data_IF_745101436811
#
_entry.id   IF_745101436811
#
_cell.length_a   1.000
_cell.length_b   1.000
_cell.length_c   1.000
_cell.angle_alpha   90.00
_cell.angle_beta   90.00
_cell.angle_gamma   90.00
#
_symmetry.space_group_name_H-M   'P 1'
#
loop_
_entity.id
_entity.type
_entity.pdbx_description
1 polymer ?
#
# COMPACT_ATOMS: atom_id res chain seq x y z
N UNK A 1 16.71 5.99 -10.70
CA UNK A 1 16.43 6.03 -12.05
C UNK A 1 15.85 7.31 -12.70
N UNK A 2 16.28 8.87 -13.53
CA UNK A 2 15.88 9.62 -13.79
C UNK A 2 14.62 9.31 -14.71
N UNK A 3 13.42 10.10 -14.64
CA UNK A 3 12.12 10.00 -15.30
C UNK A 3 11.82 9.99 -16.76
N UNK A 4 11.28 9.05 -17.27
CA UNK A 4 11.02 8.62 -18.84
C UNK A 4 10.23 9.59 -18.81
N UNK A 5 10.56 10.15 -20.56
CA UNK A 5 9.91 11.06 -21.19
C UNK A 5 8.24 10.75 -21.43
N UNK A 6 7.61 9.44 -21.21
CA UNK A 6 6.30 8.89 -20.59
C UNK A 6 5.90 9.00 -19.92
N UNK A 7 6.65 8.96 -18.50
CA UNK A 7 6.02 9.62 -17.66
C UNK A 7 6.14 10.62 -17.17
N UNK A 8 7.31 11.84 -17.71
CA UNK A 8 7.12 13.58 -17.29
C UNK A 8 5.50 13.67 -18.11
N UNK A 9 4.90 13.20 -19.04
CA UNK A 9 3.78 13.41 -20.22
C UNK A 9 2.13 13.17 -19.27
N UNK A 10 2.89 11.37 -18.46
CA UNK A 10 1.83 11.15 -17.68
C UNK A 10 1.60 11.62 -16.40
N UNK A 11 2.80 12.46 -15.90
CA UNK A 11 2.59 13.28 -14.78
C UNK A 11 1.79 14.50 -14.59
N UNK A 12 2.24 15.43 -15.92
CA UNK A 12 1.67 16.19 -16.01
C UNK A 12 0.71 16.41 -16.42
N UNK A 13 -0.16 15.54 -17.48
CA UNK A 13 -1.57 15.19 -17.83
C UNK A 13 -2.29 15.26 -16.19
N UNK A 14 -1.78 13.87 -15.78
CA UNK A 14 -2.63 13.78 -14.34
C UNK A 14 -2.54 15.07 -13.57
N UNK A 15 -1.44 15.68 -12.89
CA UNK A 15 -1.75 16.95 -12.23
C UNK A 15 -2.31 18.37 -13.03
N UNK A 16 -2.50 18.25 -14.20
CA UNK A 16 -3.89 18.98 -14.72
C UNK A 16 -5.04 18.22 -14.58
N UNK A 17 -4.74 17.09 -14.69
CA UNK A 17 -6.56 16.41 -15.08
C UNK A 17 -7.30 16.51 -13.33
N UNK A 18 -5.93 15.91 -12.46
CA UNK A 18 -6.86 16.17 -10.77
C UNK A 18 -6.43 17.21 -10.10
N UNK A 19 -5.91 18.43 -10.42
CA UNK A 19 -5.91 19.37 -9.59
C UNK A 19 -6.87 20.78 -10.22
N UNK A 20 -7.25 20.11 -11.69
CA UNK A 20 -8.28 21.27 -12.42
C UNK A 20 -9.89 20.46 -11.00
N UNK A 21 -9.67 19.51 -11.05
CA UNK A 21 -11.12 18.99 -10.11
C UNK A 21 -11.04 19.02 -8.77
N UNK A 22 -10.06 20.00 -8.37
CA UNK A 22 -9.59 19.35 -6.80
C UNK A 22 -10.45 19.85 -6.06
N UNK A 23 -11.85 21.08 -6.10
CA UNK A 23 -13.09 21.81 -5.50
C UNK A 23 -14.07 20.85 -5.84
N UNK A 24 -14.01 20.06 -6.29
CA UNK A 24 -15.45 19.37 -6.83
C UNK A 24 -14.70 17.92 -6.05
N UNK A 25 -13.80 17.52 -6.04
CA UNK A 25 -13.54 16.36 -5.27
C UNK A 25 -13.46 16.40 -3.87
N UNK A 26 -13.81 16.81 -3.26
CA UNK A 26 -14.22 17.26 -1.62
C UNK A 26 -15.47 16.84 -1.73
N UNK A 27 -16.27 16.95 -2.27
CA UNK A 27 -17.58 16.69 -2.41
C UNK A 27 -17.65 14.87 -2.96
N UNK A 28 -17.21 14.81 -3.73
CA UNK A 28 -17.82 13.58 -4.30
C UNK A 28 -17.25 12.27 -4.13
N UNK A 29 -15.46 12.21 -3.32
CA UNK A 29 -15.06 10.88 -2.79
C UNK A 29 -15.58 10.09 -2.48
N UNK A 30 -16.75 10.47 -1.71
CA UNK A 30 -17.57 9.38 -0.61
C UNK A 30 -19.06 8.34 -1.91
N UNK A 31 -18.83 9.13 -3.10
CA UNK A 31 -20.63 8.59 -3.68
C UNK A 31 -19.41 7.67 -4.70
N UNK A 32 -18.62 7.98 -5.43
CA UNK A 32 -18.21 7.43 -6.34
C UNK A 32 -17.42 5.94 -6.13
N UNK A 33 -17.00 6.01 -4.44
CA UNK A 33 -16.12 4.74 -4.28
C UNK A 33 -17.09 3.52 -3.65
N UNK A 34 -18.43 4.09 -3.09
CA UNK A 34 -19.35 3.48 -2.78
C UNK A 34 -20.43 2.99 -4.33
N UNK A 35 -20.79 3.54 -5.00
CA UNK A 35 -21.43 3.40 -6.44
C UNK A 35 -20.68 2.22 -7.25
N UNK A 36 -19.31 2.14 -7.16
CA UNK A 36 -18.39 1.12 -7.58
C UNK A 36 -18.61 -0.65 -7.08
N UNK A 37 -18.97 -0.64 -5.34
CA UNK A 37 -18.77 -1.38 -4.85
C UNK A 37 -19.71 -2.45 -4.71
N UNK A 38 -20.94 -2.09 -5.59
CA UNK A 38 -22.55 -2.93 -5.33
C UNK A 38 -22.22 -3.66 -6.66
N UNK A 39 -22.07 -4.09 -7.56
CA UNK A 39 -21.76 -4.80 -8.39
C UNK A 39 -21.37 -6.07 -8.20
N UNK A 40 -21.75 -7.26 -7.66
CA UNK A 40 -21.49 -8.53 -7.57
C UNK A 40 -21.07 -9.38 -8.61
N UNK A 41 -19.62 -8.46 -9.31
CA UNK A 41 -19.07 -8.84 -10.43
C UNK A 41 -17.86 -9.69 -9.74
N UNK A 42 -17.88 -10.55 -9.59
CA UNK A 42 -16.29 -11.77 -9.25
C UNK A 42 -15.57 -11.59 -10.26
N UNK A 43 -14.33 -11.08 -10.16
CA UNK A 43 -13.06 -11.21 -10.92
C UNK A 43 -12.83 -12.59 -10.94
N UNK A 44 -13.32 -13.56 -12.27
CA UNK A 44 -12.57 -14.98 -12.35
C UNK A 44 -11.24 -14.65 -13.19
N UNK A 45 -10.25 -14.97 -12.88
CA UNK A 45 -8.80 -14.29 -14.11
C UNK A 45 -8.97 -15.85 -14.63
N UNK A 46 -8.70 -15.60 -16.09
CA UNK A 46 -8.31 -17.05 -16.76
C UNK A 46 -7.11 -17.81 -16.20
N UNK A 47 -6.99 -18.87 -15.87
CA UNK A 47 -5.91 -19.58 -15.76
C UNK A 47 -5.74 -19.66 -13.91
N UNK A 48 -6.61 -18.99 -13.40
CA UNK A 48 -7.04 -18.85 -11.83
C UNK A 48 -7.83 -19.48 -10.88
N UNK A 49 -8.10 -19.84 -9.62
CA UNK A 49 -8.97 -20.07 -9.30
C UNK A 49 -9.61 -19.52 -8.08
N UNK A 50 -9.93 -18.68 -7.66
CA UNK A 50 -10.81 -17.71 -6.37
C UNK A 50 -11.76 -18.59 -5.67
N UNK A 51 -10.88 -18.55 -4.41
CA UNK A 51 -11.58 -18.90 -3.13
C UNK A 51 -12.23 -17.84 -2.38
N UNK A 52 -13.24 -17.27 -1.66
CA UNK A 52 -13.35 -16.53 -0.19
C UNK A 52 -13.22 -17.14 0.99
N UNK A 53 -12.68 -16.46 1.73
CA UNK A 53 -12.42 -17.47 3.02
C UNK A 53 -13.04 -16.35 4.15
N UNK A 54 -13.57 -16.60 4.60
CA UNK A 54 -14.33 -15.96 5.92
C UNK A 54 -13.18 -16.00 7.07
N UNK A 55 -12.70 -15.03 7.80
CA UNK A 55 -11.66 -14.10 8.75
C UNK A 55 -12.34 -13.82 9.39
N UNK A 56 -12.78 -14.06 10.96
CA UNK A 56 -13.90 -13.49 11.88
C UNK A 56 -14.84 -12.76 11.11
N UNK A 57 -14.79 -11.44 11.68
CA UNK A 57 -15.49 -10.52 10.62
C UNK A 57 -15.70 -9.85 9.08
N UNK A 58 -14.33 -10.21 8.43
CA UNK A 58 -13.55 -10.06 7.15
C UNK A 58 -13.23 -10.80 6.46
N UNK A 59 -13.00 -11.00 5.44
CA UNK A 59 -12.61 -12.25 4.33
C UNK A 59 -11.22 -11.80 3.56
N UNK A 60 -11.16 -13.26 3.39
CA UNK A 60 -9.59 -13.57 2.33
C UNK A 60 -10.15 -13.74 1.21
N UNK A 61 -9.39 -13.15 -0.19
CA UNK A 61 -9.71 -13.82 -1.58
C UNK A 61 -8.72 -14.28 -1.86
N UNK A 62 -8.38 -15.73 -1.75
CA UNK A 62 -7.75 -16.48 -2.40
C UNK A 62 -7.51 -16.50 -3.68
N UNK A 63 -6.38 -16.23 -4.44
CA UNK A 63 -6.31 -16.70 -5.75
C UNK A 63 -5.41 -16.94 -6.40
N UNK A 64 -5.59 -18.80 -6.95
CA UNK A 64 -4.09 -19.34 -6.80
C UNK A 64 -4.10 -19.57 -8.31
N UNK A 65 -3.00 -19.86 -8.83
CA UNK A 65 -2.94 -20.37 -10.47
C UNK A 65 -3.61 -21.85 -10.53
N UNK A 66 -3.72 -22.02 -11.28
CA UNK A 66 -4.34 -23.50 -11.97
C UNK A 66 -3.79 -24.61 -11.93
N UNK A 67 -2.14 -24.23 -12.34
CA UNK A 67 -0.94 -24.89 -12.51
C UNK A 67 0.23 -24.72 -12.12
N UNK A 68 1.35 -25.36 -11.94
CA UNK A 68 2.85 -24.89 -11.79
C UNK A 68 2.82 -23.67 -10.32
N UNK A 69 2.21 -23.92 -9.24
CA UNK A 69 1.73 -23.43 -8.14
C UNK A 69 3.26 -23.44 -7.91
N UNK A 70 3.34 -22.01 -7.08
CA UNK A 70 5.12 -21.60 -6.54
C UNK A 70 4.67 -22.02 -4.70
N UNK A 71 6.17 -22.60 -4.53
CA UNK A 71 5.62 -22.61 -3.05
C UNK A 71 6.03 -21.36 -1.77
N UNK A 72 6.16 -20.08 -2.83
CA UNK A 72 5.87 -18.58 -2.00
C UNK A 72 4.29 -18.29 -2.45
N UNK A 73 3.86 -17.62 -0.91
CA UNK A 73 2.34 -16.95 -1.34
C UNK A 73 2.59 -15.74 -0.86
N UNK A 74 1.75 -14.62 -1.29
CA UNK A 74 2.13 -13.51 -1.47
C UNK A 74 0.74 -12.80 -0.69
N UNK A 75 0.91 -11.99 0.90
CA UNK A 75 -0.18 -11.88 1.42
C UNK A 75 -0.28 -9.98 1.23
N UNK A 76 -1.51 -9.79 0.30
CA UNK A 76 -1.81 -8.07 -0.30
C UNK A 76 -2.56 -7.92 0.80
N UNK A 77 -2.13 -6.24 1.04
CA UNK A 77 -2.91 -5.49 1.39
C UNK A 77 -3.40 -4.21 0.52
N UNK A 78 -4.54 -4.14 0.26
CA UNK A 78 -4.22 -3.25 -0.79
C UNK A 78 -5.06 -1.22 0.05
N UNK A 79 -4.10 -0.31 -0.93
CA UNK A 79 -4.24 0.97 -0.23
C UNK A 79 -6.00 1.47 -0.26
N UNK A 80 -5.82 2.42 -0.49
CA UNK A 80 -7.20 3.43 -0.36
C UNK A 80 -7.82 4.22 0.25
N UNK A 81 -7.23 4.76 1.04
CA UNK A 81 -7.06 5.55 2.32
C UNK A 81 -8.09 5.46 3.42
N UNK A 82 -7.71 3.80 3.74
CA UNK A 82 -8.81 3.45 4.85
C UNK A 82 -10.53 3.30 4.61
N UNK A 83 -10.79 3.47 2.89
CA UNK A 83 -11.65 3.85 2.60
C UNK A 83 -12.82 3.12 1.75
N UNK A 84 -11.55 2.69 1.26
CA UNK A 84 -12.18 1.85 -0.45
C UNK A 84 -11.97 0.34 -0.16
N UNK A 85 -13.02 -0.23 -0.39
CA UNK A 85 -12.82 -1.96 0.12
C UNK A 85 -12.00 -2.41 -1.19
N UNK A 86 -12.08 -3.86 -1.25
CA UNK A 86 -11.12 -4.46 -2.27
C UNK A 86 -12.02 -4.93 -3.73
N UNK A 87 -11.05 -4.09 -4.41
CA UNK A 87 -11.99 -3.66 -6.40
C UNK A 87 -11.17 -4.89 -7.17
N UNK A 88 -11.96 -4.40 -8.09
CA UNK A 88 -11.57 -5.88 -9.55
C UNK A 88 -9.98 -4.89 -9.82
N UNK A 89 -9.92 -3.96 -9.51
CA UNK A 89 -8.14 -3.51 -10.14
C UNK A 89 -7.60 -4.09 -8.99
N UNK A 90 -7.72 -3.99 -7.56
CA UNK A 90 -6.14 -4.95 -6.57
C UNK A 90 -6.38 -6.37 -7.09
N UNK A 91 -7.59 -6.53 -7.41
CA UNK A 91 -7.93 -8.51 -8.20
C UNK A 91 -7.15 -8.50 -8.93
N UNK A 92 -6.64 -7.78 -10.05
CA UNK A 92 -5.67 -7.91 -11.04
C UNK A 92 -4.63 -7.41 -10.79
N UNK A 93 -4.21 -6.72 -10.35
CA UNK A 93 -2.67 -6.46 -9.45
C UNK A 93 -2.23 -7.92 -8.68
N UNK A 94 -2.94 -8.46 -7.97
CA UNK A 94 -3.11 -9.64 -7.58
C UNK A 94 -2.91 -11.05 -8.72
N UNK A 95 -3.55 -11.01 -9.41
CA UNK A 95 -3.00 -11.52 -10.52
C UNK A 95 -1.52 -11.29 -11.53
N UNK A 96 -1.10 -10.07 -11.29
CA UNK A 96 0.42 -9.44 -11.76
C UNK A 96 1.40 -9.91 -10.44
N UNK A 97 0.93 -9.85 -9.68
CA UNK A 97 1.73 -10.59 -8.71
C UNK A 97 2.06 -11.96 -8.42
N UNK A 98 1.35 -12.88 -8.95
CA UNK A 98 0.79 -14.17 -8.89
C UNK A 98 2.34 -14.21 -9.86
N UNK A 99 1.98 -13.91 -11.57
CA UNK A 99 3.21 -14.24 -12.24
C UNK A 99 4.32 -13.61 -11.69
N UNK A 100 4.35 -12.49 -11.14
CA UNK A 100 5.49 -11.82 -11.09
C UNK A 100 6.54 -12.89 -10.23
N UNK A 101 5.88 -14.01 -8.79
CA UNK A 101 6.65 -14.64 -8.29
C UNK A 101 5.89 -16.34 -8.77
N UNK A 102 6.27 -16.15 -9.71
CA UNK A 102 6.37 -17.75 -10.79
C UNK A 102 4.72 -18.42 -9.64
N UNK A 103 3.94 -17.83 -10.08
CA UNK A 103 2.39 -18.47 -9.72
C UNK A 103 2.68 -18.43 -8.27
N UNK A 104 2.83 -17.98 -7.87
CA UNK A 104 2.41 -17.88 -6.47
C UNK A 104 1.03 -17.41 -6.28
N UNK A 105 0.59 -18.03 -5.02
CA UNK A 105 -0.72 -18.05 -4.53
C UNK A 105 -1.00 -16.54 -3.81
N UNK A 106 -2.08 -15.60 -4.26
CA UNK A 106 -2.27 -14.18 -3.60
C UNK A 106 -3.54 -14.66 -3.19
N UNK A 107 -3.23 -13.99 -1.35
CA UNK A 107 -4.14 -14.18 -0.17
C UNK A 107 -4.48 -12.29 -0.65
N UNK A 108 -5.50 -11.70 -0.49
CA UNK A 108 -6.04 -10.35 -0.99
C UNK A 108 -6.67 -10.20 0.73
N UNK A 109 -6.44 -9.49 1.31
CA UNK A 109 -7.60 -8.83 2.75
C UNK A 109 -8.86 -7.99 2.21
N UNK A 110 -9.97 -8.37 2.12
CA UNK A 110 -11.12 -7.76 1.60
C UNK A 110 -11.47 -7.32 3.42
N UNK A 111 -10.48 -6.31 4.15
CA UNK A 111 -10.77 -6.15 5.59
C UNK A 111 -11.86 -4.81 5.46
N UNK A 112 -12.21 -4.60 6.59
CA UNK A 112 -13.69 -3.57 6.93
C UNK A 112 -12.98 -2.19 6.97
N UNK A 113 -13.40 -1.55 6.19
CA UNK A 113 -12.92 -0.16 5.76
C UNK A 113 -14.37 1.05 6.35
N UNK A 114 -13.84 2.09 6.87
CA UNK A 114 -14.23 3.81 7.04
C UNK A 114 -15.37 3.90 6.05
N UNK A 115 -16.86 3.91 6.43
CA UNK A 115 -17.09 4.81 7.63
C UNK A 115 -17.78 3.41 8.75
N UNK A 116 -17.44 2.53 8.43
CA UNK A 116 -18.37 1.18 8.46
C UNK A 116 -17.48 0.79 9.58
N UNK A 117 -16.64 0.94 10.29
CA UNK A 117 -15.28 0.71 11.10
C UNK A 117 -14.29 1.63 11.44
N UNK A 118 -13.26 1.70 12.59
CA UNK A 118 -12.54 2.94 12.12
C UNK A 118 -11.06 2.32 13.45
N UNK A 119 -10.06 2.50 13.65
CA UNK A 119 -9.02 1.87 14.14
C UNK A 119 -9.05 1.30 15.63
N UNK A 120 -8.52 0.31 15.92
CA UNK A 120 -7.75 -0.35 15.04
C UNK A 120 -8.29 -1.43 14.21
N UNK A 121 -10.02 -1.61 14.06
CA UNK A 121 -10.55 -2.45 13.84
C UNK A 121 -9.92 -3.38 11.84
N UNK A 122 -9.55 -2.27 11.44
CA UNK A 122 -8.98 -2.69 10.02
C UNK A 122 -7.57 -3.62 10.16
N UNK A 123 -6.85 -3.17 11.37
CA UNK A 123 -5.49 -3.66 11.44
C UNK A 123 -5.86 -4.95 12.33
N UNK A 124 -6.79 -5.09 12.93
CA UNK A 124 -7.13 -6.46 13.70
C UNK A 124 -7.46 -7.59 12.65
N UNK A 125 -8.38 -6.94 11.45
CA UNK A 125 -8.60 -7.99 10.16
C UNK A 125 -7.60 -8.61 9.67
N UNK A 126 -6.68 -7.57 9.01
CA UNK A 126 -5.32 -7.53 8.78
C UNK A 126 -4.67 -8.64 9.30
N UNK A 127 -4.59 -8.75 11.02
CA UNK A 127 -3.65 -9.87 11.31
C UNK A 127 -4.46 -10.51 11.63
N UNK A 128 -5.96 -10.77 12.11
CA UNK A 128 -6.16 -12.20 11.69
C UNK A 128 -6.55 -13.22 10.46
N UNK A 129 -6.88 -12.13 9.54
CA UNK A 129 -6.35 -12.63 8.27
C UNK A 129 -4.90 -13.59 8.07
N UNK A 130 -4.00 -12.59 8.05
CA UNK A 130 -2.75 -13.60 8.51
C UNK A 130 -2.73 -14.59 9.17
N UNK A 131 -2.81 -14.43 10.53
CA UNK A 131 -3.22 -16.03 11.36
C UNK A 131 -4.01 -16.86 10.45
N UNK A 132 -5.11 -16.60 10.40
CA UNK A 132 -5.53 -17.69 8.83
C UNK A 132 -4.68 -18.37 7.95
N UNK A 133 -4.01 -17.58 7.24
CA UNK A 133 -3.04 -18.03 6.03
C UNK A 133 -1.73 -19.13 6.56
N UNK A 134 -1.56 -18.45 7.72
CA UNK A 134 0.27 -19.42 8.48
C UNK A 134 -0.68 -20.50 9.27
N UNK A 135 -1.82 -20.92 9.10
CA UNK A 135 -2.15 -22.28 9.78
C UNK A 135 -1.90 -23.21 8.58
N UNK A 136 -1.77 -22.87 6.85
CA UNK A 136 -1.68 -23.48 5.66
C UNK A 136 -0.75 -23.00 5.13
N UNK A 137 -0.13 -22.59 5.31
CA UNK A 137 1.51 -21.60 4.57
C UNK A 137 2.37 -21.38 5.45
N UNK A 138 3.70 -21.90 5.20
CA UNK A 138 4.53 -21.80 5.72
C UNK A 138 5.70 -19.86 5.69
N UNK A 139 4.91 -19.37 7.22
CA UNK A 139 5.42 -17.65 7.26
C UNK A 139 6.33 -17.49 5.94
N UNK A 140 7.74 -18.33 6.43
CA UNK A 140 8.95 -18.07 5.50
C UNK A 140 9.03 -17.90 4.03
N UNK A 141 7.83 -18.09 3.29
CA UNK A 141 7.27 -18.42 1.93
C UNK A 141 6.51 -17.63 1.78
N UNK A 142 6.45 -16.76 3.19
CA UNK A 142 5.26 -16.17 2.65
C UNK A 142 5.61 -14.31 2.40
N UNK A 143 5.30 -13.33 1.11
CA UNK A 143 5.69 -11.88 0.54
C UNK A 143 4.60 -11.25 1.45
N UNK A 144 4.61 -10.21 1.97
CA UNK A 144 3.10 -8.88 1.97
C UNK A 144 3.73 -7.96 1.62
N UNK A 145 2.82 -7.23 0.80
CA UNK A 145 2.44 -6.43 -0.04
C UNK A 145 1.70 -5.69 0.06
N UNK A 146 1.98 -4.90 0.35
CA UNK A 146 1.36 -3.35 0.76
C UNK A 146 1.23 -1.87 -0.15
N UNK A 147 0.65 -0.98 -0.51
CA UNK A 147 0.58 0.54 -1.03
C UNK A 147 -0.20 1.43 -0.27
N UNK A 148 -0.17 2.35 -0.07
CA UNK A 148 -0.16 3.58 0.65
C UNK A 148 -0.83 3.07 2.26
N UNK A 149 -1.89 3.05 2.26
CA UNK A 149 -2.47 3.07 3.33
C UNK A 149 -2.35 0.96 3.87
N UNK A 150 -2.30 0.40 2.93
CA UNK A 150 -2.04 -0.80 2.98
C UNK A 150 -0.29 -0.83 3.06
N UNK A 151 0.39 -0.12 2.48
CA UNK A 151 1.66 -0.41 3.40
C UNK A 151 2.12 0.19 5.00
N UNK A 152 0.92 1.32 5.43
CA UNK A 152 0.95 1.71 6.36
C UNK A 152 0.65 0.06 7.34
N UNK A 153 -0.77 -0.72 7.50
CA UNK A 153 -1.10 -1.80 7.56
C UNK A 153 -0.16 -3.13 7.71
N UNK A 154 0.68 -2.94 6.30
CA UNK A 154 1.69 -4.64 6.36
C UNK A 154 2.80 -4.17 7.42
N UNK A 155 3.38 -2.83 7.98
CA UNK A 155 4.50 -2.32 8.74
C UNK A 155 3.88 -2.87 10.07
N UNK A 156 2.44 -2.28 10.66
CA UNK A 156 1.93 -2.48 11.72
C UNK A 156 1.42 -3.58 12.26
N UNK A 157 0.96 -4.73 10.49
CA UNK A 157 0.86 -6.29 11.21
C UNK A 157 1.97 -6.63 11.80
N UNK A 158 3.88 -6.27 11.04
CA UNK A 158 4.76 -7.32 11.41
C UNK A 158 4.64 -6.47 13.02
N UNK A 159 4.74 -5.07 13.07
CA UNK A 159 5.23 -4.94 14.20
C UNK A 159 4.22 -5.82 15.91
N UNK A 160 2.77 -6.06 15.25
CA UNK A 160 1.40 -6.52 16.35
C UNK A 160 1.83 -7.95 15.84
N UNK A 161 2.55 -8.74 14.67
CA UNK A 161 3.21 -10.74 14.96
C UNK A 161 4.35 -10.37 15.67
N UNK A 162 5.17 -9.42 15.98
CA UNK A 162 6.57 -9.73 16.72
C UNK A 162 5.87 -9.12 18.20
N UNK A 163 5.12 -8.68 18.21
CA UNK A 163 4.73 -8.10 20.15
C UNK A 163 4.32 -9.48 20.55
N UNK A 164 3.54 -10.07 19.48
CA UNK A 164 2.89 -11.20 19.83
C UNK A 164 3.10 -12.74 19.91
N UNK A 165 4.58 -12.41 19.46
CA UNK A 165 5.38 -14.05 19.16
C UNK A 165 5.31 -14.25 18.23
N UNK A 166 4.55 -13.88 16.80
CA UNK A 166 3.94 -14.53 16.11
C UNK A 166 4.82 -14.42 15.03
N UNK A 167 4.84 -15.95 13.76
CA UNK A 167 5.83 -15.96 12.68
C UNK A 167 5.67 -14.55 11.89
N UNK A 168 6.42 -14.21 11.45
CA UNK A 168 7.29 -13.03 10.40
C UNK A 168 6.54 -13.47 9.06
N UNK A 169 6.51 -13.03 8.19
CA UNK A 169 6.70 -12.96 7.10
C UNK A 169 8.20 -13.29 6.51
N UNK A 170 8.26 -13.70 5.23
CA UNK A 170 9.93 -13.16 4.52
C UNK A 170 10.49 -12.54 4.36
N UNK A 171 9.30 -11.72 3.79
CA UNK A 171 9.89 -10.21 3.60
C UNK A 171 8.41 -9.53 3.24
N UNK A 172 8.75 -8.12 3.16
CA UNK A 172 7.97 -6.65 3.30
C UNK A 172 8.03 -6.14 2.05
N UNK A 173 7.35 -5.73 1.32
CA UNK A 173 7.30 -4.94 0.23
C UNK A 173 6.39 -3.54 -0.18
N UNK A 174 6.95 -2.27 0.43
CA UNK A 174 5.79 -1.07 0.85
C UNK A 174 6.03 -0.54 -0.25
N UNK A 175 4.68 -0.45 -1.12
CA UNK A 175 4.31 0.92 -2.05
C UNK A 175 4.11 1.93 -1.83
N UNK A 176 4.86 3.24 -2.07
CA UNK A 176 4.31 4.52 -1.78
C UNK A 176 3.36 4.77 -0.12
N UNK A 177 4.77 4.30 0.79
CA UNK A 177 4.35 3.98 2.36
C UNK A 177 3.85 5.30 3.13
N UNK A 178 2.73 5.21 3.77
CA UNK A 178 2.17 6.23 4.21
C UNK A 178 2.09 5.60 5.56
N UNK A 179 3.13 6.26 6.43
CA UNK A 179 3.90 5.56 7.42
C UNK A 179 3.20 6.71 9.04
N UNK A 180 3.13 7.74 8.43
CA UNK A 180 2.81 9.19 9.49
C UNK A 180 1.87 9.83 9.36
N UNK A 181 0.48 8.97 10.08
CA UNK A 181 -0.75 9.73 9.56
C UNK A 181 -1.03 11.19 10.49
N UNK A 182 0.02 11.90 11.42
CA UNK A 182 0.25 13.23 11.09
C UNK A 182 0.29 14.00 9.89
N UNK A 183 0.90 13.15 9.18
CA UNK A 183 1.76 14.04 8.00
C UNK A 183 2.85 15.11 8.08
N UNK A 184 3.44 14.67 9.22
CA UNK A 184 4.94 15.91 9.71
C UNK A 184 6.11 15.99 9.24
N UNK A 185 6.02 14.88 7.94
CA UNK A 185 7.55 14.92 7.18
C UNK A 185 7.61 15.95 6.38
N UNK A 186 8.72 16.36 6.01
CA UNK A 186 8.67 17.75 4.86
C UNK A 186 8.46 17.18 3.58
N UNK A 187 8.29 16.38 2.67
CA UNK A 187 7.69 16.35 1.46
C UNK A 187 6.12 16.27 1.49
N UNK A 188 5.53 16.53 2.92
CA UNK A 188 3.76 16.91 2.74
C UNK A 188 4.16 18.22 2.02
N UNK A 189 4.87 19.00 2.62
CA UNK A 189 4.82 20.40 2.43
C UNK A 189 5.71 20.73 0.80
N UNK A 190 7.02 20.33 0.86
CA UNK A 190 7.78 20.43 -0.43
C UNK A 190 7.23 19.52 -1.54
N UNK A 191 6.44 18.35 -1.91
CA UNK A 191 5.67 17.92 -3.04
C UNK A 191 4.20 18.29 -3.07
N UNK A 192 4.06 19.02 -2.00
CA UNK A 192 1.95 19.82 -2.25
C UNK A 192 1.80 19.70 -3.99
N UNK A 193 3.02 20.21 -4.54
CA UNK A 193 2.19 20.93 -5.63
C UNK A 193 2.98 19.95 -7.20
N UNK A 194 3.71 18.33 -6.11
CA UNK A 194 3.82 17.63 -7.45
C UNK A 194 3.42 16.25 -7.60
N UNK A 195 2.34 16.55 -6.12
CA UNK A 195 1.62 14.67 -6.33
C UNK A 195 0.78 15.04 -7.17
N UNK A 196 0.28 14.39 -8.05
CA UNK A 196 -1.31 14.58 -8.56
C UNK A 196 -2.42 14.38 -7.74
N UNK A 197 -2.18 13.16 -7.23
CA UNK A 197 -3.28 12.56 -6.41
C UNK A 197 -4.20 13.16 -4.82
N UNK A 198 -2.91 13.74 -4.29
CA UNK A 198 -2.98 13.93 -3.20
C UNK A 198 -2.26 15.35 -2.88
N UNK A 199 -1.60 15.90 -3.93
CA UNK A 199 -1.20 17.23 -4.00
C UNK A 199 -2.15 18.50 -3.89
N UNK A 200 -1.68 19.14 -4.11
CA UNK A 200 -2.72 20.53 -4.73
C UNK A 200 -2.17 21.27 -5.36
N UNK A 201 -3.34 22.40 -6.49
CA UNK A 201 -3.30 22.96 -7.43
C UNK A 201 -2.37 24.07 -7.42
N UNK A 202 -0.99 24.71 -7.73
CA UNK A 202 -0.11 25.73 -7.85
C UNK A 202 -0.28 26.75 -7.65
N UNK A 203 -2.14 27.38 -8.03
CA UNK A 203 -3.02 28.94 -7.41
C UNK A 203 -3.01 28.57 -6.14
N UNK A 204 -3.15 27.65 -5.32
CA UNK A 204 -3.55 27.13 -3.81
C UNK A 204 -1.98 27.22 -2.95
N UNK A 205 -1.90 27.89 -1.77
CA UNK A 205 -0.58 28.00 -1.41
C UNK A 205 -0.88 26.80 -0.17
N UNK A 206 0.70 26.21 0.25
CA UNK A 206 0.78 25.27 1.15
C UNK A 206 -0.05 25.57 2.53
N UNK A 207 0.04 26.71 2.84
CA UNK A 207 -0.49 27.56 4.10
C UNK A 207 -2.22 27.26 4.26
N UNK A 208 -2.46 27.53 2.66
CA UNK A 208 -4.24 27.61 2.66
C UNK A 208 -4.67 26.30 2.58
N UNK A 209 -4.15 25.48 2.66
CA UNK A 209 -4.30 23.65 2.04
C UNK A 209 -3.90 22.72 3.23
N UNK A 210 -2.72 23.73 3.73
CA UNK A 210 -2.07 22.37 5.24
C UNK A 210 -2.94 21.68 5.98
N UNK A 211 -4.20 21.85 6.44
CA UNK A 211 -5.33 21.41 7.07
C UNK A 211 -5.96 19.84 5.96
N UNK A 212 -6.07 20.38 4.70
CA UNK A 212 -6.51 18.88 3.93
C UNK A 212 -5.48 18.16 3.46
N UNK A 213 -4.27 18.66 3.62
CA UNK A 213 -2.86 17.45 3.14
C UNK A 213 -2.81 16.89 4.84
N UNK A 214 -2.81 17.58 6.07
CA UNK A 214 -2.91 17.51 7.02
C UNK A 214 -3.90 16.66 7.88
N UNK A 215 -4.76 16.51 6.68
CA UNK A 215 -6.33 16.03 7.41
C UNK A 215 -5.94 14.55 7.94
N UNK A 216 -6.45 14.34 9.31
CA UNK A 216 -6.58 13.36 9.89
C UNK A 216 -7.44 12.30 9.35
N UNK A 217 -7.36 11.10 8.57
CA UNK A 217 -8.17 10.45 8.21
C UNK A 217 -9.25 10.09 9.45
N UNK A 218 -10.19 10.55 9.05
CA UNK A 218 -11.82 10.16 9.63
C UNK A 218 -11.56 8.22 10.71
N UNK A 219 -10.38 7.27 9.95
CA UNK A 219 -10.12 6.10 10.06
C UNK A 219 -9.42 6.51 11.63
N UNK A 220 -8.82 7.31 11.88
CA UNK A 220 -8.00 7.45 13.27
C UNK A 220 -8.63 8.94 14.16
N UNK A 221 -10.11 9.10 14.03
CA UNK A 221 -10.10 10.15 14.64
C UNK A 221 -10.72 9.83 16.16
N UNK A 222 -10.05 10.76 16.95
CA UNK A 222 -9.89 10.71 18.13
C UNK A 222 -8.68 9.80 18.88
N UNK A 223 -7.65 9.17 17.99
CA UNK A 223 -6.66 8.59 18.71
C UNK A 223 -5.77 9.44 18.39
N UNK A 224 -4.85 8.61 19.61
CA UNK A 224 -3.15 8.75 19.11
C UNK A 224 -2.58 8.94 18.13
N UNK A 225 -2.27 9.78 17.67
CA UNK A 225 -1.65 9.56 15.92
C UNK A 225 -0.25 9.31 15.59
N UNK A 226 0.79 9.52 17.35
CA UNK A 226 1.51 8.99 17.97
C UNK A 226 1.93 7.34 17.77
N UNK A 227 0.88 6.53 18.02
CA UNK A 227 0.47 5.21 18.46
C UNK A 227 1.56 4.59 17.31
N UNK A 228 2.58 3.75 17.54
CA UNK A 228 3.05 3.00 16.31
C UNK A 228 2.42 1.86 15.43
N UNK A 229 0.81 1.66 16.18
CA UNK A 229 0.51 0.65 15.42
C UNK A 229 -1.08 1.63 13.98
N UNK A 230 -0.72 2.76 14.66
CA UNK A 230 -1.59 3.65 13.55
C UNK A 230 -0.60 4.30 12.87
N UNK A 231 0.65 4.64 13.05
CA UNK A 231 2.03 5.68 12.47
C UNK A 231 2.90 4.80 12.87
N UNK A 232 3.38 3.54 11.82
CA UNK A 232 4.65 3.15 12.15
C UNK A 232 5.67 3.44 12.09
N UNK A 233 5.85 5.23 11.56
CA UNK A 233 7.51 5.66 11.74
C UNK A 233 7.92 6.09 12.72
N UNK A 234 6.61 6.13 13.90
CA UNK A 234 7.12 5.83 15.15
C UNK A 234 7.53 5.06 15.88
N UNK A 235 7.41 3.93 15.45
CA UNK A 235 7.66 2.87 15.73
C UNK A 235 8.98 2.10 15.87
N UNK A 236 9.05 1.21 16.56
CA UNK A 236 10.68 -0.22 16.49
C UNK A 236 10.58 -0.68 15.16
N UNK A 237 11.27 -1.03 14.75
CA UNK A 237 11.33 -1.54 12.95
C UNK A 237 12.17 -2.87 13.76
N UNK A 238 13.29 -3.22 14.68
CA UNK A 238 13.36 -4.59 15.31
C UNK A 238 12.75 -6.34 15.01
N UNK A 239 13.85 -6.76 14.82
CA UNK A 239 13.23 -8.34 14.03
C UNK A 239 12.57 -7.92 12.56
N UNK A 240 12.62 -7.44 12.13
CA UNK A 240 11.77 -6.85 11.03
C UNK A 240 12.18 -7.85 10.03
N UNK A 241 11.45 -8.31 9.37
CA UNK A 241 11.68 -9.37 7.75
C UNK A 241 12.06 -8.40 7.02
N UNK A 242 13.14 -8.95 6.01
CA UNK A 242 13.89 -8.07 4.71
C UNK A 242 12.94 -7.47 4.42
N UNK A 243 13.12 -5.98 3.99
CA UNK A 243 12.21 -5.00 3.50
C UNK A 243 12.49 -4.28 2.33
N UNK A 244 11.28 -4.53 1.71
CA UNK A 244 11.82 -3.58 0.10
C UNK A 244 10.71 -2.11 0.35
N UNK A 245 10.98 -0.94 0.13
CA UNK A 245 10.16 0.52 0.04
C UNK A 245 10.38 0.85 -1.17
N UNK A 246 9.49 1.38 -1.68
CA UNK A 246 9.35 1.98 -3.21
C UNK A 246 8.54 3.18 -3.04
N UNK A 247 9.10 4.45 -3.43
CA UNK A 247 8.41 5.71 -3.30
C UNK A 247 8.70 6.48 -5.06
N UNK A 248 8.23 7.76 -4.98
CA UNK A 248 8.77 8.94 -6.11
C UNK A 248 9.10 10.02 -5.20
N UNK A 249 10.25 10.53 -6.20
CA UNK A 249 10.21 11.70 -5.34
C UNK A 249 9.37 13.13 -5.07
N UNK A 250 8.26 13.07 -5.81
CA UNK A 250 7.37 14.10 -6.10
C UNK A 250 5.87 13.23 -4.97
N UNK A 251 6.13 11.56 -4.47
CA UNK A 251 4.88 11.51 -3.57
C UNK A 251 5.01 12.24 -1.99
N UNK A 252 3.75 12.63 -1.65
CA UNK A 252 3.70 13.73 -0.85
C UNK A 252 3.92 12.25 0.42
N UNK A 253 3.73 11.40 0.76
CA UNK A 253 4.79 10.34 1.44
C UNK A 253 6.06 9.94 1.36
N UNK A 254 6.97 10.81 1.10
CA UNK A 254 8.25 10.11 0.45
C UNK A 254 8.92 10.19 1.43
N UNK A 255 8.83 11.28 2.55
CA UNK A 255 9.49 11.32 4.11
C UNK A 255 9.05 10.28 4.76
N UNK A 256 8.41 9.59 4.84
CA UNK A 256 7.28 8.81 5.60
C UNK A 256 8.59 7.23 5.09
N UNK A 257 8.60 6.77 4.15
CA UNK A 257 9.57 5.50 3.66
C UNK A 257 11.25 6.10 3.91
N UNK A 258 12.01 7.41 3.60
CA UNK A 258 12.76 7.59 4.02
C UNK A 258 13.16 7.42 5.67
N UNK A 259 12.27 7.96 6.44
CA UNK A 259 11.98 7.78 7.95
C UNK A 259 12.07 6.38 8.32
N UNK A 260 11.19 5.32 7.82
CA UNK A 260 11.20 4.07 8.23
C UNK A 260 12.50 3.18 7.39
N UNK A 261 13.15 3.98 6.19
CA UNK A 261 14.35 3.24 5.57
C UNK A 261 15.74 3.16 6.76
N UNK A 262 16.10 4.94 7.55
CA UNK A 262 16.65 5.07 8.25
C UNK A 262 16.47 3.95 9.53
N UNK A 263 15.48 4.08 9.78
CA UNK A 263 14.94 3.12 11.33
C UNK A 263 15.37 1.92 10.95
N UNK A 264 15.04 1.03 9.72
CA UNK A 264 14.82 -0.44 9.85
C UNK A 264 16.45 -0.86 9.29
N UNK A 265 17.40 0.65 8.93
CA UNK A 265 18.96 0.13 8.51
C UNK A 265 19.26 0.32 9.96
N UNK A 266 19.13 1.29 10.79
CA UNK A 266 19.42 1.73 12.18
C UNK A 266 20.08 0.12 13.19
N UNK A 267 18.67 -0.52 12.75
CA UNK A 267 17.82 -1.77 14.02
C UNK A 267 18.26 -3.14 13.05
N UNK A 268 19.30 -2.90 12.09
CA UNK A 268 19.91 -4.32 11.85
C UNK A 268 19.11 -5.16 10.54
N UNK A 269 17.96 -4.33 9.45
CA UNK A 269 17.31 -4.90 8.76
C UNK A 269 17.88 -5.02 7.47
N UNK A 270 17.80 -6.01 7.18
CA UNK A 270 18.02 -5.69 5.46
C UNK A 270 17.25 -5.17 4.66
N UNK A 271 17.64 -4.08 4.42
CA UNK A 271 16.39 -3.26 3.95
C UNK A 271 16.88 -2.77 2.57
N UNK A 272 15.95 -2.43 1.17
CA UNK A 272 16.11 -1.79 -0.02
C UNK A 272 15.07 -0.38 -0.11
N UNK A 273 15.84 0.54 -0.51
CA UNK A 273 15.10 1.70 -0.66
C UNK A 273 15.09 2.10 -2.30
N UNK A 274 13.79 2.59 -3.46
CA UNK A 274 13.84 2.42 -4.54
C UNK A 274 12.87 3.81 -4.45
N UNK A 275 13.81 5.33 -4.64
CA UNK A 275 13.20 6.41 -4.94
C UNK A 275 13.42 6.56 -6.42
N UNK A 276 12.16 7.20 -7.08
CA UNK A 276 12.52 7.15 -8.30
C UNK A 276 11.94 8.95 -8.68
N UNK A 277 13.05 9.23 -9.40
CA UNK A 277 12.94 10.43 -9.72
C UNK A 277 11.84 11.47 -10.54
N UNK A 278 10.99 12.08 -9.65
CA UNK A 278 9.67 12.75 -10.17
C UNK A 278 8.45 11.48 -10.11
N UNK A 279 8.71 10.69 -9.56
CA UNK A 279 7.66 9.88 -9.37
C UNK A 279 6.72 9.96 -8.98
N UNK A 280 5.07 9.44 -8.96
CA UNK A 280 4.21 10.47 -7.88
C UNK A 280 3.58 9.08 -7.18
N UNK A 281 2.67 9.41 -6.30
CA UNK A 281 2.13 8.29 -5.46
C UNK A 281 1.56 7.05 -6.06
N UNK A 282 2.08 5.52 -5.91
CA UNK A 282 1.33 4.71 -6.32
C UNK A 282 1.75 4.74 -8.10
N UNK A 283 3.14 5.15 -8.40
CA UNK A 283 2.92 4.84 -9.99
C UNK A 283 3.68 3.75 -10.49
N UNK A 284 3.68 3.02 -9.43
CA UNK A 284 4.76 1.38 -9.77
C UNK A 284 3.15 0.74 -10.24
N UNK A 285 1.54 1.38 -10.13
CA UNK A 285 0.51 0.62 -10.50
C UNK A 285 0.18 0.74 -12.00
N UNK A 286 0.60 1.65 -12.77
CA UNK A 286 0.56 2.08 -13.67
C UNK A 286 1.45 1.15 -14.73
N UNK A 287 1.42 -0.39 -14.81
CA UNK A 287 2.95 -1.09 -15.82
C UNK A 287 3.24 -0.72 -17.01
N UNK A 288 2.45 0.09 -17.52
CA UNK A 288 2.96 0.48 -18.92
C UNK A 288 4.43 2.06 -18.78
N UNK A 289 4.45 1.90 -17.41
CA UNK A 289 5.60 3.27 -17.90
C UNK A 289 7.21 2.27 -17.31
N UNK A 290 8.07 2.80 -17.90
CA UNK A 290 9.56 2.19 -17.58
C UNK A 290 9.96 1.83 -16.31
N UNK A 291 9.51 3.11 -15.43
CA UNK A 291 9.81 3.05 -14.13
C UNK A 291 9.31 2.03 -13.36
N UNK A 292 7.67 1.60 -13.47
CA UNK A 292 7.24 0.89 -12.82
C UNK A 292 7.69 -0.46 -13.66
N UNK A 293 8.09 -0.54 -14.60
CA UNK A 293 8.41 -2.24 -15.05
C UNK A 293 9.28 -2.59 -14.46
N UNK A 294 10.77 -1.39 -14.11
CA UNK A 294 11.96 -1.40 -13.52
C UNK A 294 12.03 -1.81 -11.81
N UNK A 295 10.86 -1.37 -11.68
CA UNK A 295 10.87 -1.59 -9.97
C UNK A 295 10.26 -2.93 -9.57
N UNK A 296 9.54 -3.51 -10.88
CA UNK A 296 9.46 -4.78 -10.27
C UNK A 296 10.19 -5.92 -11.05
N UNK A 297 11.21 -5.65 -11.69
CA UNK A 297 12.18 -6.45 -11.89
C UNK A 297 13.29 -6.26 -10.58
N UNK A 298 13.27 -5.26 -10.51
CA UNK A 298 14.23 -5.37 -9.11
C UNK A 298 14.00 -5.48 -8.09
N UNK A 299 12.77 -6.04 -7.64
CA UNK A 299 11.85 -6.46 -6.68
C UNK A 299 11.70 -8.03 -6.99
N UNK A 300 12.14 -8.50 -7.96
CA UNK A 300 12.06 -10.13 -8.64
C UNK A 300 13.65 -10.43 -8.05
N UNK A 301 14.42 -9.85 -8.52
CA UNK A 301 16.09 -9.63 -8.60
C UNK A 301 16.03 -10.14 -6.76
N UNK A 302 15.39 -9.22 -6.16
CA UNK A 302 15.65 -9.38 -4.59
C UNK A 302 15.21 -10.11 -4.03
N UNK A 303 13.71 -10.79 -4.28
CA UNK A 303 12.69 -11.86 -3.48
C UNK A 303 12.80 -13.20 -4.43
N UNK A 304 13.83 -13.36 -5.35
CA UNK A 304 14.15 -14.81 -6.15
C UNK A 304 15.21 -14.69 -6.64
N UNK A 305 16.59 -14.75 -6.26
CA UNK A 305 17.97 -14.51 -6.11
C UNK A 305 18.43 -15.91 -7.26
#
# INVERSE_FOLDING_TARGET
MKQSLTSKIVTSVLCFVCHSKYEKSATRSNTLANKTNNKKSYFHPIGFRTERIKCGECYLEKISPNKNVSKKAIFHIHGGSFKVKLTDFYRRESVYYSRLFNNATVYNVDYRVYPDVRFPIPLDDVYNCYLSVIKNENANNIVVIGDSCGANMAVSLCMKLRDNSKPLPSSVILFSFWGDLSNSGSSYKENCHRDPFYGIPKRISYEDAKDKIHRITLYAQGEDLYNPYLSPCFGSFADFPKTILVCGSADLGQSDSFTAYEKLKSEGVETYLFDYENMFHDFQMLKFLPESRNVFKRIKDIIQP
#
